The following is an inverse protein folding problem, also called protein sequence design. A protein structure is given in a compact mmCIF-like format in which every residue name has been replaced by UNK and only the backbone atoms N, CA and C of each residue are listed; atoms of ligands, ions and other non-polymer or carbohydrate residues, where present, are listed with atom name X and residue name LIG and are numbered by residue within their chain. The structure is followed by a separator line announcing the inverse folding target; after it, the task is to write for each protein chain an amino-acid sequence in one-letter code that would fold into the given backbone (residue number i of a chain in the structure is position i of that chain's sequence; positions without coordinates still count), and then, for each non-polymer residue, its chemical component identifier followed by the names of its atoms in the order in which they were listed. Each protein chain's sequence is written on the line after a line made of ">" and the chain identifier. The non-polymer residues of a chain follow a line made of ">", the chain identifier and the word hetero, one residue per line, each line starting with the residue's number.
data_IF_992780977325
#
_entry.id   IF_992780977325
#
_cell.length_a   1.000
_cell.length_b   1.000
_cell.length_c   1.000
_cell.angle_alpha   90.00
_cell.angle_beta   90.00
_cell.angle_gamma   90.00
#
_symmetry.space_group_name_H-M   'P 1'
#
loop_
_entity.id
_entity.type
_entity.pdbx_description
1 polymer ?
#
# COMPACT_ATOMS: atom_id res chain seq x y z
N UNK A 1 -13.40 -40.96 16.68
CA UNK A 1 -13.01 -40.35 17.66
C UNK A 1 -11.45 -39.48 16.84
N UNK A 2 -11.73 -37.93 16.96
CA UNK A 2 -10.93 -37.76 16.21
C UNK A 2 -9.71 -36.96 16.74
N UNK A 3 -8.73 -37.41 16.20
CA UNK A 3 -7.17 -37.81 17.30
C UNK A 3 -6.92 -36.22 17.09
N UNK A 4 -5.98 -35.90 17.80
CA UNK A 4 -5.51 -34.30 18.54
C UNK A 4 -4.43 -34.15 17.01
N UNK A 5 -3.58 -34.97 16.36
CA UNK A 5 -3.16 -34.77 14.88
C UNK A 5 -4.44 -34.13 13.94
N UNK A 6 -5.38 -35.10 13.75
CA UNK A 6 -6.71 -34.10 13.19
C UNK A 6 -7.17 -33.44 13.35
N UNK A 7 -7.19 -32.55 14.98
CA UNK A 7 -7.65 -31.62 14.83
C UNK A 7 -6.79 -30.53 14.72
N UNK A 8 -5.57 -30.65 14.97
CA UNK A 8 -4.19 -30.09 14.48
C UNK A 8 -4.06 -29.44 13.21
N UNK A 9 -4.37 -30.35 12.27
CA UNK A 9 -3.99 -30.54 11.07
C UNK A 9 -5.39 -29.28 10.87
N UNK A 10 -6.80 -29.34 10.78
CA UNK A 10 -7.81 -28.85 10.80
C UNK A 10 -7.71 -27.22 11.42
N UNK A 11 -6.90 -26.76 12.16
CA UNK A 11 -6.23 -25.38 12.70
C UNK A 11 -5.45 -25.19 11.87
N UNK A 12 -4.50 -25.71 11.30
CA UNK A 12 -3.39 -24.87 10.23
C UNK A 12 -3.86 -24.73 9.30
N UNK A 13 -4.94 -24.83 8.82
CA UNK A 13 -5.19 -24.90 7.49
C UNK A 13 -5.44 -22.99 7.39
N UNK A 14 -4.77 -21.87 6.59
CA UNK A 14 -5.16 -20.71 6.56
C UNK A 14 -5.04 -19.92 7.77
N UNK A 15 -4.37 -20.15 8.79
CA UNK A 15 -4.65 -19.37 10.36
C UNK A 15 -3.67 -17.79 10.34
N UNK A 16 -4.04 -17.16 10.53
CA UNK A 16 -3.70 -15.63 10.98
C UNK A 16 -2.65 -15.65 11.77
N UNK A 17 -1.23 -15.93 11.45
CA UNK A 17 -0.07 -15.66 12.98
C UNK A 17 0.49 -14.68 13.54
N UNK A 18 0.24 -13.76 12.38
CA UNK A 18 0.92 -12.67 13.53
C UNK A 18 -0.23 -10.81 12.49
N UNK A 19 -0.21 -10.18 13.19
CA UNK A 19 -0.57 -8.66 12.20
C UNK A 19 0.20 -7.70 12.83
N UNK A 20 0.47 -6.77 11.90
CA UNK A 20 1.05 -5.45 12.21
C UNK A 20 0.19 -4.31 11.62
N UNK A 21 0.85 -3.27 12.28
CA UNK A 21 -0.04 -2.04 11.85
C UNK A 21 0.32 -0.87 11.75
N UNK A 22 0.37 0.15 10.56
CA UNK A 22 1.19 1.07 9.78
C UNK A 22 0.25 1.99 9.42
N UNK A 23 -0.07 3.73 10.27
CA UNK A 23 -0.40 4.49 9.95
C UNK A 23 0.25 5.86 10.05
N UNK A 24 0.17 6.63 8.90
CA UNK A 24 0.38 8.10 9.03
C UNK A 24 -0.45 9.09 8.46
N UNK A 25 -0.20 10.24 9.23
CA UNK A 25 -1.38 11.20 8.51
C UNK A 25 -0.01 12.66 7.95
N UNK A 26 1.07 12.22 7.92
CA UNK A 26 2.19 12.83 7.40
C UNK A 26 1.76 13.63 5.84
N UNK A 27 1.57 15.07 5.47
CA UNK A 27 1.18 15.09 4.59
C UNK A 27 2.62 15.14 3.54
N UNK A 28 2.35 14.79 1.99
CA UNK A 28 3.58 14.46 1.52
C UNK A 28 3.26 15.15 0.02
N UNK A 29 4.36 16.04 -0.36
CA UNK A 29 3.48 16.65 -1.92
C UNK A 29 5.19 15.62 -2.66
N UNK A 30 4.76 15.28 -3.93
CA UNK A 30 5.62 15.43 -5.16
C UNK A 30 4.91 15.92 -6.27
N UNK A 31 6.07 16.77 -7.27
CA UNK A 31 5.29 17.53 -8.58
C UNK A 31 6.50 16.48 -9.61
N UNK A 32 7.07 15.58 -9.36
CA UNK A 32 7.82 14.95 -10.41
C UNK A 32 7.24 13.47 -10.96
N UNK A 33 7.73 13.47 -11.90
CA UNK A 33 7.56 11.57 -12.58
C UNK A 33 8.69 10.77 -11.68
N UNK A 34 8.93 10.86 -10.73
CA UNK A 34 10.11 10.29 -10.25
C UNK A 34 8.68 9.48 -9.06
N UNK A 35 8.80 8.46 -8.30
CA UNK A 35 8.18 7.88 -7.28
C UNK A 35 9.12 7.95 -6.03
N UNK A 36 8.41 9.00 -4.97
CA UNK A 36 8.63 8.89 -4.07
C UNK A 36 8.04 8.48 -3.54
N UNK A 37 8.01 8.20 -1.31
CA UNK A 37 7.55 7.40 -0.35
C UNK A 37 6.46 8.52 0.18
N UNK A 38 5.32 7.60 0.50
CA UNK A 38 3.92 8.50 1.11
C UNK A 38 4.18 8.78 2.32
N UNK A 39 4.91 8.18 2.72
CA UNK A 39 5.53 8.14 4.73
C UNK A 39 4.82 6.62 5.11
N UNK A 40 3.74 6.22 4.69
CA UNK A 40 3.27 5.33 4.91
C UNK A 40 4.13 3.66 4.75
N UNK A 41 4.20 2.97 5.56
CA UNK A 41 4.88 2.33 5.85
C UNK A 41 4.43 0.90 6.90
N UNK A 42 5.36 -0.33 7.02
CA UNK A 42 4.89 -1.26 7.75
C UNK A 42 5.66 -2.43 7.82
N UNK A 43 6.84 -3.19 8.53
CA UNK A 43 7.39 -4.14 8.50
C UNK A 43 7.03 -5.25 9.33
N UNK A 44 6.91 -6.83 8.49
CA UNK A 44 6.81 -7.56 9.08
C UNK A 44 8.07 -8.46 9.21
N UNK A 45 8.23 -9.77 9.98
CA UNK A 45 9.12 -10.68 9.80
C UNK A 45 8.06 -11.81 10.21
N UNK A 46 8.02 -12.51 8.83
CA UNK A 46 7.67 -13.88 9.06
C UNK A 46 7.95 -15.32 9.38
N UNK A 47 7.56 -15.73 9.74
CA UNK A 47 7.65 -16.86 11.01
C UNK A 47 8.42 -17.86 9.84
N UNK A 48 7.74 -18.05 8.85
CA UNK A 48 8.07 -19.51 7.66
C UNK A 48 8.48 -18.60 6.35
N UNK A 49 9.15 -18.94 5.38
CA UNK A 49 8.83 -18.70 4.07
C UNK A 49 8.42 -19.35 3.38
N UNK A 50 7.45 -20.30 3.64
CA UNK A 50 5.96 -20.47 2.97
C UNK A 50 4.76 -20.02 3.92
N UNK A 51 4.61 -18.96 4.24
CA UNK A 51 3.98 -17.81 4.54
C UNK A 51 3.61 -17.08 3.36
N UNK A 52 2.67 -16.62 3.45
CA UNK A 52 1.73 -15.99 2.81
C UNK A 52 1.77 -14.16 3.61
N UNK A 53 1.65 -13.22 2.93
CA UNK A 53 1.45 -11.94 4.10
C UNK A 53 0.12 -11.17 3.08
N UNK A 54 -0.85 -11.05 3.50
CA UNK A 54 -2.01 -10.00 3.40
C UNK A 54 -1.69 -8.71 3.53
N UNK A 55 -1.79 -8.10 2.32
CA UNK A 55 -1.59 -6.76 2.48
C UNK A 55 -2.81 -6.05 1.92
N UNK A 56 -3.22 -4.89 3.10
CA UNK A 56 -4.12 -4.16 2.71
C UNK A 56 -3.59 -2.53 3.22
N UNK A 57 -4.40 -1.77 2.14
CA UNK A 57 -3.46 -0.39 2.27
C UNK A 57 -5.05 0.96 1.90
N UNK A 58 -5.37 1.48 2.71
CA UNK A 58 -5.93 2.44 2.70
C UNK A 58 -5.13 3.67 2.28
N UNK A 59 -5.19 4.73 1.15
CA UNK A 59 -4.29 5.72 1.05
C UNK A 59 -5.26 6.57 0.57
N UNK A 60 -5.20 7.62 2.11
CA UNK A 60 -5.90 8.60 2.42
C UNK A 60 -5.52 10.09 1.81
N UNK A 61 -6.51 11.07 1.65
CA UNK A 61 -5.81 12.41 1.13
C UNK A 61 -4.82 12.02 -0.22
N UNK A 62 -5.66 11.80 -1.27
CA UNK A 62 -4.79 11.50 -2.67
C UNK A 62 -5.42 12.60 -3.26
N UNK A 63 -4.52 13.58 -3.20
CA UNK A 63 -4.72 15.05 -3.91
C UNK A 63 -4.04 15.25 -5.03
N UNK A 64 -5.01 15.76 -5.84
CA UNK A 64 -3.93 16.98 -7.46
C UNK A 64 -4.69 17.99 -7.09
N UNK A 65 -3.18 19.49 -7.28
CA UNK A 65 -3.58 20.78 -7.40
C UNK A 65 -4.35 21.13 -8.91
N UNK A 66 -5.05 21.97 -8.59
CA UNK A 66 -5.43 22.69 -10.13
C UNK A 66 -4.91 23.58 -10.61
N UNK A 67 -3.23 23.46 -10.91
CA UNK A 67 -2.01 23.90 -11.49
C UNK A 67 -2.17 23.68 -13.35
N UNK A 68 -3.10 22.58 -12.99
CA UNK A 68 -2.98 21.77 -14.84
C UNK A 68 -3.94 21.08 -15.00
N UNK A 69 -4.11 20.73 -16.40
CA UNK A 69 -4.98 19.56 -16.79
C UNK A 69 -4.76 18.51 -16.62
N UNK A 70 -3.41 18.15 -16.87
CA UNK A 70 -3.13 17.20 -17.12
C UNK A 70 -2.87 16.90 -15.89
N UNK A 71 -2.74 17.38 -14.95
CA UNK A 71 -2.29 16.53 -13.52
C UNK A 71 -2.91 15.40 -13.22
N UNK A 72 -2.53 14.29 -12.61
CA UNK A 72 -2.51 13.13 -12.23
C UNK A 72 -1.59 12.63 -11.21
N UNK A 73 -2.36 11.27 -10.67
CA UNK A 73 -1.46 10.79 -9.95
C UNK A 73 -1.63 9.03 -10.05
N UNK A 74 -0.14 8.74 -9.77
CA UNK A 74 0.09 7.54 -9.42
C UNK A 74 0.65 6.72 -8.32
N UNK A 75 -0.56 5.61 -8.07
CA UNK A 75 0.32 5.21 -6.62
C UNK A 75 0.71 3.47 -6.53
N UNK A 76 1.86 3.33 -6.15
CA UNK A 76 1.69 1.62 -6.19
C UNK A 76 2.56 1.20 -4.80
N UNK A 77 2.25 -0.18 -4.50
CA UNK A 77 2.64 -0.65 -3.34
C UNK A 77 3.98 -1.67 -3.46
N UNK A 78 4.79 -1.61 -3.02
CA UNK A 78 5.95 -1.78 -2.91
C UNK A 78 7.25 -2.57 -1.54
N UNK A 79 7.53 -3.82 -2.22
CA UNK A 79 7.93 -4.52 -0.67
C UNK A 79 9.64 -4.54 -1.32
N UNK A 80 10.18 -3.51 0.09
CA UNK A 80 11.43 -3.44 0.03
C UNK A 80 11.85 -2.49 -1.29
N UNK A 81 12.81 -3.06 -2.45
CA UNK A 81 12.67 -1.90 -3.80
C UNK A 81 11.56 -2.51 -4.93
N UNK A 82 11.09 -3.83 -4.57
CA UNK A 82 10.04 -4.42 -5.99
C UNK A 82 9.04 -3.67 -6.10
N UNK A 83 8.74 -3.35 -6.97
CA UNK A 83 6.85 -2.96 -7.30
C UNK A 83 6.06 -4.43 -7.26
N UNK A 84 4.94 -4.65 -6.24
CA UNK A 84 4.51 -5.59 -6.44
C UNK A 84 2.80 -5.67 -6.86
N UNK A 85 2.36 -4.23 -6.71
CA UNK A 85 1.02 -3.74 -7.55
C UNK A 85 1.26 -2.26 -7.65
N UNK A 86 0.05 -2.17 -8.71
CA UNK A 86 -0.02 -0.71 -9.10
C UNK A 86 -1.82 -0.80 -7.76
N UNK A 87 -1.58 0.62 -7.72
CA UNK A 87 -2.86 1.03 -6.80
C UNK A 87 -4.06 1.64 -7.27
N UNK A 88 -3.40 2.57 -8.32
CA UNK A 88 -3.93 3.25 -9.33
C UNK A 88 -4.11 3.55 -10.32
N UNK A 89 -5.17 3.60 -11.39
CA UNK A 89 -4.62 3.61 -12.83
C UNK A 89 -4.13 4.92 -13.18
N UNK A 90 -3.36 4.92 -14.36
CA UNK A 90 -2.92 6.30 -15.48
C UNK A 90 -3.80 6.94 -14.89
N UNK A 91 -4.77 7.44 -14.95
CA UNK A 91 -5.95 8.56 -15.00
C UNK A 91 -6.57 8.80 -13.39
N UNK A 92 -5.90 8.44 -12.41
CA UNK A 92 -5.80 8.70 -11.20
C UNK A 92 -5.76 10.27 -10.99
N UNK A 93 -7.41 10.52 -10.27
CA UNK A 93 -7.45 12.30 -10.00
C UNK A 93 -7.37 13.18 -11.61
N UNK A 94 -7.15 12.42 -12.96
CA UNK A 94 -7.18 13.18 -14.17
C UNK A 94 -8.58 13.85 -14.29
N UNK A 95 -9.06 14.81 -14.35
CA UNK A 95 -10.30 15.88 -14.82
C UNK A 95 -10.54 16.07 -15.95
N UNK A 96 -8.85 16.27 -16.42
CA UNK A 96 -9.03 16.91 -18.27
C UNK A 96 -8.88 18.79 -18.03
N UNK A 97 -9.39 19.10 -16.71
CA UNK A 97 -9.38 20.45 -16.82
C UNK A 97 -8.57 20.86 -15.19
N UNK A 98 -8.30 22.23 -15.57
CA UNK A 98 -7.32 22.64 -14.73
C UNK A 98 -7.96 22.99 -13.33
N UNK A 99 -8.36 21.81 -12.58
CA UNK A 99 -9.34 21.63 -10.71
C UNK A 99 -8.21 21.00 -10.06
N UNK A 100 -8.52 21.30 -8.98
CA UNK A 100 -8.49 20.30 -7.73
C UNK A 100 -9.32 19.03 -8.08
N UNK A 101 -8.62 18.22 -7.36
CA UNK A 101 -9.41 16.96 -7.20
C UNK A 101 -9.01 16.10 -5.96
N UNK A 102 -9.65 15.09 -4.98
CA UNK A 102 -9.06 14.28 -4.68
C UNK A 102 -9.67 13.07 -4.64
N UNK A 103 -9.22 12.00 -3.62
CA UNK A 103 -9.78 10.64 -3.46
C UNK A 103 -8.96 9.96 -2.44
N UNK A 104 -9.36 8.66 -2.31
CA UNK A 104 -8.68 7.70 -1.58
C UNK A 104 -8.25 6.42 -2.69
N UNK A 105 -7.15 5.77 -2.61
CA UNK A 105 -6.61 4.44 -3.40
C UNK A 105 -7.00 3.37 -2.06
N UNK A 106 -7.34 2.23 -2.80
CA UNK A 106 -7.08 0.61 -2.08
C UNK A 106 -6.70 -0.49 -2.66
N UNK A 107 -6.02 -1.37 -1.84
CA UNK A 107 -5.71 -2.35 -2.41
C UNK A 107 -5.50 -3.48 -1.28
N UNK A 108 -6.30 -4.91 -1.60
CA UNK A 108 -5.88 -5.55 -0.94
C UNK A 108 -5.28 -6.80 -1.20
N UNK A 109 -3.72 -6.93 -1.37
CA UNK A 109 -3.09 -8.14 -2.28
C UNK A 109 -2.28 -8.85 -1.32
N UNK A 110 -2.34 -10.39 -2.14
CA UNK A 110 -1.69 -11.25 -1.00
C UNK A 110 -0.44 -11.41 -1.97
N UNK A 111 0.70 -11.53 -0.93
CA UNK A 111 2.22 -11.32 -1.49
C UNK A 111 2.55 -12.48 -0.86
N UNK A 112 3.92 -13.09 -1.69
CA UNK A 112 4.68 -14.55 -1.10
C UNK A 112 5.91 -13.72 -1.09
N UNK A 113 6.25 -13.40 0.25
CA UNK A 113 7.71 -13.01 0.71
C UNK A 113 9.02 -13.77 0.26
N UNK A 114 8.86 -15.18 0.63
CA UNK A 114 9.49 -16.32 0.48
C UNK A 114 10.61 -15.80 1.53
N UNK A 115 10.59 -15.54 2.80
CA UNK A 115 11.81 -15.16 3.66
C UNK A 115 11.34 -15.07 5.02
N UNK A 116 11.98 -15.48 5.58
CA UNK A 116 11.89 -15.34 7.44
C UNK A 116 12.34 -13.58 7.88
N UNK A 117 13.38 -13.42 7.44
CA UNK A 117 13.80 -11.69 7.61
C UNK A 117 12.83 -10.98 7.39
N UNK A 118 13.21 -9.66 8.39
CA UNK A 118 12.36 -8.42 7.96
C UNK A 118 12.03 -7.66 6.68
N UNK A 119 10.70 -7.96 6.75
CA UNK A 119 10.23 -7.41 5.06
C UNK A 119 9.36 -6.05 5.31
N UNK A 120 9.67 -4.57 4.55
CA UNK A 120 9.11 -3.72 4.41
C UNK A 120 8.11 -3.48 3.55
N UNK A 121 6.70 -3.06 3.84
CA UNK A 121 5.98 -2.76 2.84
C UNK A 121 5.77 -1.40 2.94
N UNK A 122 5.65 -0.27 2.31
CA UNK A 122 5.10 1.22 1.35
C UNK A 122 4.76 1.19 0.16
N UNK A 123 3.84 2.40 0.65
CA UNK A 123 3.40 3.13 -0.66
C UNK A 123 4.26 3.88 -1.58
N UNK A 124 4.28 4.26 -2.64
CA UNK A 124 5.01 5.16 -3.12
C UNK A 124 4.08 6.29 -4.41
N UNK A 125 4.29 7.16 -4.55
CA UNK A 125 3.17 7.97 -5.78
C UNK A 125 4.41 8.66 -6.60
N UNK A 126 3.60 9.25 -7.75
CA UNK A 126 4.35 10.05 -8.58
C UNK A 126 3.05 10.97 -9.13
N UNK A 127 3.85 12.30 -10.14
CA UNK A 127 3.04 12.95 -11.12
C UNK A 127 3.51 12.32 -12.33
N UNK A 128 2.82 11.33 -13.53
CA UNK A 128 3.30 11.53 -14.38
C UNK A 128 3.54 12.53 -15.71
N UNK A 129 3.32 13.62 -15.22
CA UNK A 129 3.25 14.67 -16.12
C UNK A 129 4.43 15.77 -15.53
N UNK A 130 4.58 15.08 -14.39
CA UNK A 130 5.83 16.35 -14.15
C UNK A 130 5.20 17.86 -13.97
N UNK A 131 3.99 18.18 -13.43
CA UNK A 131 3.75 19.63 -13.86
C UNK A 131 2.91 20.39 -12.98
N UNK A 132 2.40 19.77 -12.09
CA UNK A 132 1.88 20.21 -10.83
C UNK A 132 2.01 19.48 -9.75
N UNK A 133 1.37 19.92 -8.10
CA UNK A 133 1.79 18.96 -7.07
C UNK A 133 0.77 18.18 -7.30
N UNK A 134 1.39 16.52 -6.55
CA UNK A 134 0.42 15.56 -6.18
C UNK A 134 0.54 15.57 -4.98
N UNK A 135 -0.33 15.57 -3.78
CA UNK A 135 -0.40 15.65 -2.84
C UNK A 135 -0.91 13.68 -2.33
N UNK A 136 -0.40 13.67 -0.68
CA UNK A 136 -0.89 12.08 0.11
C UNK A 136 -1.17 12.83 1.17
N UNK A 137 -2.02 12.38 1.56
CA UNK A 137 -2.31 12.70 3.14
C UNK A 137 -2.89 14.09 3.76
N UNK A 138 -3.16 14.53 2.39
CA UNK A 138 -4.09 15.78 2.27
C UNK A 138 -4.73 16.39 3.61
N UNK A 139 -4.68 17.66 4.34
CA UNK A 139 -5.54 17.79 5.08
C UNK A 139 -5.15 16.93 6.60
N UNK A 140 -4.45 15.98 6.39
CA UNK A 140 -3.94 15.45 7.75
C UNK A 140 -4.47 14.08 7.50
N UNK A 141 -5.14 14.06 6.45
CA UNK A 141 -6.31 12.44 6.54
C UNK A 141 -5.27 11.04 6.44
N UNK A 142 -5.89 10.37 7.68
CA UNK A 142 -4.89 9.30 8.05
C UNK A 142 -4.89 8.43 7.06
N UNK A 143 -3.79 7.70 6.18
CA UNK A 143 -4.02 6.22 5.70
C UNK A 143 -2.83 5.46 6.53
N UNK A 144 -3.35 4.06 6.32
CA UNK A 144 -3.57 2.86 7.36
C UNK A 144 -2.82 1.72 6.04
N UNK A 145 -1.78 0.88 6.67
CA UNK A 145 -1.47 0.08 6.57
C UNK A 145 -1.39 -1.29 7.03
N UNK A 146 -2.38 -2.44 6.94
CA UNK A 146 -2.33 -3.75 7.52
C UNK A 146 -1.80 -5.07 7.16
N UNK A 147 -0.76 -5.64 7.76
CA UNK A 147 0.04 -6.57 7.40
C UNK A 147 -0.40 -7.98 7.98
N UNK A 148 -1.03 -8.89 7.54
CA UNK A 148 -1.33 -10.28 7.93
C UNK A 148 -0.74 -11.66 7.45
N UNK A 149 0.58 -12.01 8.52
CA UNK A 149 0.99 -13.28 7.73
C UNK A 149 -0.04 -14.45 7.71
N UNK A 150 0.10 -15.48 6.97
CA UNK A 150 -0.60 -15.99 6.52
C UNK A 150 -0.52 -17.12 6.81
N UNK A 151 -0.32 -18.48 7.43
CA UNK A 151 0.12 -19.84 7.40
C UNK A 151 0.01 -20.57 5.84
N UNK A 152 1.36 -20.85 5.40
CA UNK A 152 0.58 -21.73 4.08
C UNK A 152 0.26 -23.01 4.58
#
# INVERSE_FOLDING_TARGET
>A
VLTAAYVNDLRGAFRVLQVVYGSTSTATTNNTSTFADTTLTASITPQSSSSKVLVMVSQNGCFKSGANAENRMNIRLVRGATTIAKMSGDLFLYTGNAESNGASASISYLDEPATTSATTYKTTFMNPNNTAACIVQEGSAVSTMVLMEISA
#
